data_IF_606523970856
#
_entry.id   IF_606523970856
#
_cell.length_a   1.000
_cell.length_b   1.000
_cell.length_c   1.000
_cell.angle_alpha   90.00
_cell.angle_beta   90.00
_cell.angle_gamma   90.00
#
_symmetry.space_group_name_H-M   'P 1'
#
loop_
_entity.id
_entity.type
_entity.pdbx_description
1 polymer ?
#
# COMPACT_ATOMS: atom_id res chain seq x y z
N UNK A 1 21.03 9.75 20.85
CA UNK A 1 20.75 7.94 20.51
C UNK A 1 19.02 8.04 19.85
N UNK A 2 18.20 8.77 20.52
CA UNK A 2 16.44 8.97 20.43
C UNK A 2 16.30 9.08 19.08
N UNK A 3 16.92 10.14 18.59
CA UNK A 3 16.68 10.85 17.61
C UNK A 3 17.30 10.13 16.20
N UNK A 4 18.32 9.31 16.51
CA UNK A 4 18.99 8.46 15.31
C UNK A 4 17.86 7.47 15.10
N UNK A 5 17.62 6.48 16.36
CA UNK A 5 16.64 5.50 16.25
C UNK A 5 15.15 5.97 15.39
N UNK A 6 14.72 6.80 15.10
CA UNK A 6 13.74 7.27 15.24
C UNK A 6 13.90 7.52 13.91
N UNK A 7 15.10 8.30 12.92
CA UNK A 7 15.02 8.33 11.78
C UNK A 7 15.45 7.44 11.03
N UNK A 8 16.69 5.82 11.84
CA UNK A 8 16.44 4.85 10.97
C UNK A 8 14.89 4.10 11.30
N UNK A 9 14.17 4.11 11.95
CA UNK A 9 12.80 3.31 11.77
C UNK A 9 12.20 3.97 10.72
N UNK A 10 11.45 5.38 10.58
CA UNK A 10 11.53 6.69 9.48
C UNK A 10 11.68 6.04 8.09
N UNK A 11 13.09 5.77 7.70
CA UNK A 11 13.90 5.27 6.95
C UNK A 11 14.03 3.51 6.54
N UNK A 12 13.63 2.83 6.93
CA UNK A 12 13.07 1.54 7.00
C UNK A 12 11.92 1.58 6.64
N UNK A 13 10.98 2.48 7.09
CA UNK A 13 9.04 2.54 6.70
C UNK A 13 9.12 2.83 5.58
N UNK A 14 9.72 3.81 5.40
CA UNK A 14 9.88 4.57 3.32
C UNK A 14 10.07 3.55 3.03
N UNK A 15 11.40 2.79 2.81
CA UNK A 15 12.23 1.89 2.19
C UNK A 15 11.19 0.64 1.75
N UNK A 16 10.40 0.08 3.25
CA UNK A 16 9.73 -0.93 3.10
C UNK A 16 8.74 -0.35 2.08
N UNK A 17 7.95 0.67 2.50
CA UNK A 17 6.50 1.36 1.79
C UNK A 17 7.00 1.49 -0.01
N UNK A 18 8.24 2.14 -0.16
CA UNK A 18 8.69 2.06 -1.62
C UNK A 18 8.88 0.34 -2.47
N UNK A 19 9.02 -0.26 -1.74
CA UNK A 19 8.98 -1.43 -2.28
C UNK A 19 7.94 -2.05 -2.52
N UNK A 20 7.09 -2.18 -1.84
CA UNK A 20 5.49 -2.33 -1.78
C UNK A 20 5.20 -2.01 -2.41
N UNK A 21 5.14 -0.52 -3.10
CA UNK A 21 4.66 0.14 -4.04
C UNK A 21 5.35 -0.12 -5.61
N UNK A 22 6.87 -0.18 -5.60
CA UNK A 22 7.40 -0.86 -6.46
C UNK A 22 6.77 -1.64 -7.10
N UNK A 23 6.40 -2.99 -5.70
CA UNK A 23 6.46 -4.58 -6.34
C UNK A 23 4.85 -4.48 -6.91
N UNK A 24 3.95 -3.57 -6.00
CA UNK A 24 2.46 -3.07 -6.77
C UNK A 24 2.31 -2.69 -8.36
N UNK A 25 3.43 -1.94 -8.20
CA UNK A 25 3.32 -1.17 -10.11
C UNK A 25 3.82 -2.51 -11.09
N UNK A 26 4.97 -3.03 -10.87
CA UNK A 26 5.32 -3.95 -11.70
C UNK A 26 4.63 -5.27 -11.20
N UNK A 27 3.70 -5.60 -10.77
CA UNK A 27 2.66 -6.26 -11.16
C UNK A 27 1.86 -6.10 -11.49
N UNK A 28 1.34 -4.94 -11.32
CA UNK A 28 0.18 -4.21 -12.27
C UNK A 28 0.33 -4.48 -13.53
N UNK A 29 1.94 -3.81 -13.89
CA UNK A 29 2.09 -3.63 -15.06
C UNK A 29 2.03 -4.86 -15.82
N UNK A 30 2.71 -6.22 -15.18
CA UNK A 30 3.15 -7.35 -15.92
C UNK A 30 1.36 -7.85 -16.16
N UNK A 31 0.65 -7.75 -15.07
CA UNK A 31 -1.01 -8.19 -15.48
C UNK A 31 -1.32 -7.27 -16.11
N UNK A 32 -1.57 -5.75 -16.47
CA UNK A 32 -2.07 -4.95 -17.46
C UNK A 32 -1.44 -5.61 -19.29
N UNK A 33 0.34 -5.61 -18.82
CA UNK A 33 0.67 -5.80 -20.29
C UNK A 33 0.98 -7.97 -20.66
N UNK A 34 0.97 -8.49 -19.89
CA UNK A 34 1.31 -9.85 -19.92
C UNK A 34 0.41 -10.55 -20.68
N UNK A 35 0.82 -11.57 -21.83
CA UNK A 35 0.37 -12.63 -22.66
C UNK A 35 -1.22 -12.60 -22.12
N UNK A 36 -2.39 -11.95 -21.85
CA UNK A 36 -3.59 -12.62 -21.42
C UNK A 36 -4.40 -11.17 -22.19
N UNK A 37 -3.88 -10.57 -22.89
CA UNK A 37 -4.41 -9.58 -23.71
C UNK A 37 -5.60 -10.61 -24.65
N UNK A 38 -5.50 -11.51 -25.06
CA UNK A 38 -6.52 -12.77 -25.59
C UNK A 38 -7.63 -13.77 -24.78
N UNK A 39 -7.18 -13.83 -23.55
CA UNK A 39 -8.00 -14.16 -22.36
C UNK A 39 -9.16 -13.82 -21.99
N UNK A 40 -9.47 -12.26 -22.09
CA UNK A 40 -10.35 -11.39 -21.38
C UNK A 40 -11.50 -11.03 -23.20
N UNK A 41 -12.62 -11.47 -22.57
CA UNK A 41 -13.88 -11.03 -23.60
C UNK A 41 -12.97 -9.60 -23.54
N UNK A 42 -12.93 -9.11 -24.91
CA UNK A 42 -12.38 -7.26 -25.01
C UNK A 42 -13.57 -6.40 -24.58
N UNK A 43 -14.77 -6.98 -23.30
CA UNK A 43 -15.53 -5.20 -22.90
C UNK A 43 -15.61 -5.73 -21.80
N UNK A 44 -14.32 -6.98 -20.82
CA UNK A 44 -14.21 -6.78 -19.60
C UNK A 44 -12.83 -6.17 -19.20
N UNK A 45 -11.85 -6.29 -20.15
CA UNK A 45 -10.64 -5.45 -20.00
C UNK A 45 -10.98 -4.39 -19.23
N UNK A 46 -11.72 -3.11 -20.09
CA UNK A 46 -11.64 -2.21 -19.90
C UNK A 46 -11.92 -1.79 -18.10
N UNK A 47 -13.11 -2.80 -17.32
CA UNK A 47 -13.33 -2.85 -16.16
C UNK A 47 -12.47 -3.39 -15.12
N UNK A 48 -11.89 -4.67 -16.09
CA UNK A 48 -10.23 -5.20 -14.67
C UNK A 48 -9.59 -4.21 -14.70
N UNK A 49 -9.32 -3.57 -16.26
CA UNK A 49 -8.12 -2.55 -15.73
C UNK A 49 -8.76 -0.99 -14.69
N UNK A 50 -9.85 -0.66 -14.80
CA UNK A 50 -10.25 0.27 -13.87
C UNK A 50 -10.34 -0.20 -12.16
N UNK A 51 -10.43 -1.19 -12.53
CA UNK A 51 -10.36 -2.42 -10.85
C UNK A 51 -9.21 -2.59 -10.20
N UNK A 52 -8.18 -2.79 -11.45
CA UNK A 52 -6.59 -2.45 -10.98
C UNK A 52 -6.20 -1.58 -10.53
N UNK A 53 -6.32 -0.85 -11.31
CA UNK A 53 -5.86 1.21 -11.40
C UNK A 53 -6.75 1.42 -9.80
N UNK A 54 -7.69 1.32 -8.97
CA UNK A 54 -8.23 1.40 -7.90
C UNK A 54 -8.14 0.31 -6.63
N UNK A 55 -7.50 -0.45 -7.22
CA UNK A 55 -6.76 -1.91 -5.83
C UNK A 55 -5.25 -0.78 -6.10
N UNK A 56 -4.24 -0.83 -7.39
CA UNK A 56 -3.25 0.11 -6.64
C UNK A 56 -3.14 1.47 -5.98
N UNK A 57 -4.38 2.11 -6.17
CA UNK A 57 -4.24 3.74 -5.36
C UNK A 57 -4.88 3.52 -4.26
N UNK A 58 -6.13 2.75 -3.52
CA UNK A 58 -6.72 2.69 -2.62
C UNK A 58 -6.03 1.58 -1.86
N UNK A 59 -5.38 0.29 -2.30
CA UNK A 59 -4.81 -0.52 -0.97
C UNK A 59 -3.89 0.14 -0.13
N UNK A 60 -2.98 0.77 -0.99
CA UNK A 60 -2.08 1.74 -0.12
C UNK A 60 -2.44 2.90 0.89
N UNK A 61 -3.45 3.69 0.42
CA UNK A 61 -4.14 4.53 1.34
C UNK A 61 -5.34 3.95 2.56
N UNK A 62 -5.95 2.67 2.19
CA UNK A 62 -6.22 1.48 3.37
C UNK A 62 -5.63 1.39 4.33
N UNK A 63 -4.37 0.44 4.32
CA UNK A 63 -3.58 0.12 4.82
C UNK A 63 -2.78 1.49 5.65
N UNK A 64 -2.20 2.39 5.08
CA UNK A 64 -1.96 3.75 5.76
C UNK A 64 -2.74 4.34 6.97
N UNK A 65 -4.29 4.44 6.19
CA UNK A 65 -5.15 5.07 7.23
C UNK A 65 -5.53 3.78 8.21
N UNK A 66 -5.41 2.61 7.93
CA UNK A 66 -5.77 0.92 9.29
C UNK A 66 -4.13 1.20 10.26
N UNK A 67 -3.42 1.44 9.81
CA UNK A 67 -1.89 1.57 10.51
C UNK A 67 -1.93 2.85 11.58
N UNK A 68 -2.90 3.87 10.76
CA UNK A 68 -3.15 4.70 11.46
C UNK A 68 -4.11 5.42 12.83
N UNK A 69 -5.04 4.11 12.10
CA UNK A 69 -6.12 3.64 13.22
C UNK A 69 -5.55 3.14 14.62
N UNK A 70 -4.71 1.99 13.82
CA UNK A 70 -4.28 0.73 14.89
C UNK A 70 -3.22 1.77 16.08
N UNK A 71 -2.79 3.09 15.37
CA UNK A 71 -1.77 3.40 16.67
C UNK A 71 -2.33 4.57 16.97
N UNK A 72 -3.43 5.03 17.07
CA UNK A 72 -4.20 6.21 18.09
C UNK A 72 -4.60 6.11 18.87
N UNK A 73 -4.68 4.08 19.29
CA UNK A 73 -5.31 3.47 20.38
C UNK A 73 -4.80 3.28 21.69
N UNK A 74 -3.34 3.70 21.87
CA UNK A 74 -2.07 3.33 23.10
C UNK A 74 -1.72 4.50 23.68
N UNK A 75 -2.72 5.46 23.72
CA UNK A 75 -2.68 6.88 24.37
C UNK A 75 -3.76 7.40 24.91
N UNK A 76 -4.45 6.38 25.71
CA UNK A 76 -5.33 6.80 26.66
C UNK A 76 -4.65 6.70 28.18
N UNK A 77 -4.24 7.06 28.78
CA UNK A 77 -3.64 7.70 30.26
C UNK A 77 -3.98 6.95 31.57
N UNK A 78 -3.29 6.47 32.11
CA UNK A 78 -3.08 5.54 33.53
C UNK A 78 -2.93 6.83 33.98
N UNK A 79 -3.73 7.94 34.89
CA UNK A 79 -3.33 8.57 36.01
C UNK A 79 -3.56 7.92 37.23
N UNK A 80 -1.87 7.72 37.87
CA UNK A 80 -2.57 7.91 39.51
C UNK A 80 -2.66 8.13 40.17
N UNK A 81 -3.98 8.12 40.73
CA UNK A 81 -4.31 8.82 42.27
C UNK A 81 -3.67 7.96 43.42
#
# INVERSE_FOLDING_TARGET
>A
MIAAVRILATLLGYLLALVLVAALALFGVLVLAGPHAGILPGWLEPAVLVLGWLAVLLLPLWLARWIWRGLGGTRRGRTPR
#
